data_IF_361715794153
#
_entry.id   IF_361715794153
#
_cell.length_a   1.000
_cell.length_b   1.000
_cell.length_c   1.000
_cell.angle_alpha   90.00
_cell.angle_beta   90.00
_cell.angle_gamma   90.00
#
_symmetry.space_group_name_H-M   'P 1'
#
loop_
_entity.id
_entity.type
_entity.pdbx_description
1 polymer ?
#
# COMPACT_ATOMS: atom_id res chain seq x y z
N UNK A 1 24.31 -5.02 -1.05
CA UNK A 1 25.07 -5.02 0.43
C UNK A 1 24.64 -4.54 1.73
N UNK A 2 24.75 -3.30 0.86
CA UNK A 2 24.45 -2.06 2.69
C UNK A 2 23.18 -2.44 3.30
N UNK A 3 22.30 -2.72 2.71
CA UNK A 3 20.93 -2.66 2.98
C UNK A 3 20.74 -4.40 4.31
N UNK A 4 21.09 -5.31 3.51
CA UNK A 4 21.79 -6.36 4.72
C UNK A 4 22.67 -6.27 5.63
N UNK A 5 23.79 -5.39 5.75
CA UNK A 5 24.67 -4.65 6.53
C UNK A 5 23.90 -4.22 7.96
N UNK A 6 23.03 -3.16 7.46
CA UNK A 6 22.14 -2.73 7.92
C UNK A 6 20.95 -3.67 9.30
N UNK A 7 20.31 -4.02 8.20
CA UNK A 7 19.48 -5.39 9.24
C UNK A 7 20.09 -6.41 9.77
N UNK A 8 20.82 -6.62 9.58
CA UNK A 8 22.12 -7.72 10.42
C UNK A 8 22.60 -7.47 11.56
N UNK A 9 22.75 -5.70 11.84
CA UNK A 9 23.45 -4.90 12.69
C UNK A 9 22.25 -4.35 13.77
N UNK A 10 20.87 -4.07 12.91
CA UNK A 10 19.81 -3.62 13.88
C UNK A 10 19.27 -5.27 14.66
N UNK A 11 19.28 -6.22 14.09
CA UNK A 11 18.99 -7.90 14.84
C UNK A 11 19.89 -8.02 15.72
N UNK A 12 21.42 -7.56 15.55
CA UNK A 12 22.36 -7.78 16.40
C UNK A 12 21.90 -6.70 17.47
N UNK A 13 21.41 -6.05 17.43
CA UNK A 13 21.08 -5.23 18.54
C UNK A 13 19.44 -5.09 19.39
N UNK A 14 19.07 -6.69 18.77
CA UNK A 14 17.48 -6.87 19.22
C UNK A 14 16.45 -5.87 18.28
N UNK A 15 17.22 -5.16 17.44
CA UNK A 15 16.22 -4.46 16.76
C UNK A 15 15.66 -4.92 15.26
N UNK A 16 13.99 -4.92 15.31
CA UNK A 16 13.81 -5.93 13.97
C UNK A 16 13.22 -4.30 13.35
N UNK A 17 13.59 -4.66 11.78
CA UNK A 17 12.96 -4.04 10.64
C UNK A 17 12.01 -4.49 9.79
N UNK A 18 11.48 -3.35 9.84
CA UNK A 18 10.41 -3.88 8.33
C UNK A 18 10.10 -3.08 7.04
N UNK A 19 9.61 -3.47 6.15
CA UNK A 19 10.09 -2.92 5.02
C UNK A 19 8.45 -2.25 4.88
N UNK A 20 9.06 -0.69 4.01
CA UNK A 20 7.64 -0.66 3.19
C UNK A 20 7.10 -0.32 2.23
N UNK A 21 6.24 -1.90 1.80
CA UNK A 21 6.10 -3.03 0.87
C UNK A 21 5.14 -1.77 0.06
N UNK A 22 5.12 -1.25 -1.00
CA UNK A 22 4.38 -0.61 -2.32
C UNK A 22 4.17 -1.48 -3.05
N UNK A 23 3.03 -2.27 -3.38
CA UNK A 23 2.62 -3.54 -3.82
C UNK A 23 1.32 -3.59 -4.65
N UNK A 24 0.59 -2.31 -4.59
CA UNK A 24 -0.79 -1.60 -5.31
C UNK A 24 -0.67 -1.07 -6.78
N UNK A 25 0.49 -0.68 -6.71
CA UNK A 25 0.91 0.48 -8.10
C UNK A 25 2.15 0.46 -8.47
N UNK A 26 2.62 0.35 -9.88
CA UNK A 26 3.66 0.68 -10.28
C UNK A 26 4.13 2.92 -10.41
N UNK A 27 4.92 2.94 -11.50
CA UNK A 27 4.93 4.53 -11.62
C UNK A 27 3.50 5.30 -12.09
N UNK A 28 3.73 6.91 -11.76
CA UNK A 28 2.99 7.82 -12.48
C UNK A 28 3.33 7.58 -13.96
N UNK A 29 2.85 7.97 -14.96
CA UNK A 29 3.11 8.40 -16.68
C UNK A 29 4.11 9.58 -16.93
N UNK A 30 5.03 9.47 -17.70
CA UNK A 30 6.26 10.13 -18.31
C UNK A 30 7.29 10.21 -17.24
N UNK A 31 7.15 9.19 -16.50
CA UNK A 31 8.44 9.15 -15.86
C UNK A 31 9.74 7.90 -15.62
N UNK A 32 9.44 7.43 -17.33
CA UNK A 32 9.85 6.17 -17.96
C UNK A 32 11.22 6.25 -18.40
N UNK A 33 11.81 5.38 -19.54
CA UNK A 33 12.96 5.30 -20.03
C UNK A 33 12.61 5.75 -21.65
N UNK A 34 11.68 5.64 -21.94
CA UNK A 34 11.18 6.76 -23.11
C UNK A 34 11.69 7.56 -23.60
N UNK A 35 12.83 8.22 -24.49
CA UNK A 35 13.11 9.70 -24.56
C UNK A 35 12.70 10.42 -25.51
N UNK A 36 11.40 10.14 -26.00
CA UNK A 36 10.50 10.89 -26.37
C UNK A 36 8.53 11.23 -26.16
N UNK A 37 9.13 12.00 -24.82
CA UNK A 37 7.86 12.60 -24.32
C UNK A 37 7.52 13.76 -25.13
N UNK A 38 5.96 14.62 -24.69
CA UNK A 38 5.32 15.72 -25.16
C UNK A 38 4.07 16.07 -24.73
N UNK A 39 4.26 17.00 -23.72
CA UNK A 39 3.50 17.51 -22.81
C UNK A 39 2.43 18.60 -24.16
N UNK A 40 1.28 17.94 -23.78
CA UNK A 40 0.00 18.69 -24.65
C UNK A 40 -0.69 20.14 -24.42
N UNK A 41 -0.59 20.34 -23.20
CA UNK A 41 -0.87 21.21 -22.42
C UNK A 41 0.44 22.23 -22.02
N UNK A 42 1.30 21.55 -22.74
CA UNK A 42 2.02 23.32 -21.89
C UNK A 42 2.89 23.67 -23.10
N UNK A 43 2.12 24.02 -24.75
CA UNK A 43 2.70 24.26 -25.22
C UNK A 43 3.35 23.45 -26.34
N UNK A 44 3.45 22.03 -26.43
CA UNK A 44 4.57 20.98 -27.11
C UNK A 44 5.53 21.03 -26.37
N UNK A 45 6.11 21.46 -25.41
CA UNK A 45 7.46 21.15 -24.53
C UNK A 45 7.53 19.55 -24.17
N UNK A 46 8.80 18.87 -24.91
CA UNK A 46 9.32 17.72 -24.73
C UNK A 46 10.49 17.70 -23.39
N UNK A 47 10.28 16.72 -23.07
CA UNK A 47 11.54 15.89 -22.18
C UNK A 47 11.63 14.35 -22.55
N UNK A 48 13.21 14.32 -21.98
CA UNK A 48 14.05 13.05 -22.43
C UNK A 48 13.15 11.89 -21.40
N UNK A 49 14.36 10.93 -21.07
CA UNK A 49 13.91 9.87 -20.65
C UNK A 49 14.58 10.30 -19.19
N UNK A 50 13.80 9.28 -17.73
CA UNK A 50 14.31 9.83 -16.59
C UNK A 50 15.56 8.55 -16.78
N UNK A 51 15.97 8.51 -14.83
CA UNK A 51 17.68 7.89 -15.25
C UNK A 51 17.17 7.31 -13.69
N UNK A 52 17.51 5.62 -13.42
CA UNK A 52 17.63 5.13 -12.26
C UNK A 52 18.43 5.71 -11.45
N UNK A 53 18.58 5.14 -10.28
CA UNK A 53 19.74 5.23 -9.40
C UNK A 53 20.90 4.12 -9.47
N UNK A 54 20.95 3.35 -10.52
CA UNK A 54 21.93 2.69 -11.19
C UNK A 54 22.71 3.53 -12.03
N UNK A 55 23.92 3.64 -11.94
CA UNK A 55 25.08 4.46 -13.21
C UNK A 55 24.65 3.82 -14.44
N UNK A 56 24.53 5.09 -15.09
CA UNK A 56 23.95 4.80 -16.33
C UNK A 56 22.84 4.22 -17.18
N UNK A 57 22.31 4.22 -15.92
CA UNK A 57 20.73 3.12 -16.44
C UNK A 57 19.37 4.28 -16.12
N UNK A 58 18.88 3.59 -17.32
CA UNK A 58 17.32 4.42 -17.26
C UNK A 58 16.77 3.74 -15.84
N UNK A 59 15.56 4.44 -16.64
CA UNK A 59 14.29 3.98 -15.69
C UNK A 59 13.58 2.55 -16.35
N UNK A 60 13.72 1.23 -15.30
CA UNK A 60 14.02 0.01 -16.28
C UNK A 60 12.46 -0.41 -16.57
N UNK A 61 11.30 0.78 -17.22
CA UNK A 61 10.40 0.70 -17.72
C UNK A 61 9.97 1.71 -18.65
N UNK A 62 8.43 1.65 -19.13
CA UNK A 62 7.77 2.85 -20.04
C UNK A 62 6.60 2.57 -19.72
N UNK A 63 6.07 3.79 -20.04
CA UNK A 63 4.71 3.94 -19.79
C UNK A 63 3.63 4.38 -20.64
N UNK A 64 2.40 4.68 -20.78
CA UNK A 64 1.93 5.43 -22.15
C UNK A 64 1.77 7.00 -22.26
N UNK A 65 1.31 7.81 -21.18
CA UNK A 65 1.42 8.94 -20.71
C UNK A 65 2.70 9.67 -21.62
N UNK A 66 1.84 10.69 -22.28
CA UNK A 66 2.87 11.67 -22.87
C UNK A 66 3.86 11.21 -24.29
N UNK A 67 3.65 9.87 -24.48
CA UNK A 67 4.69 9.52 -25.42
C UNK A 67 3.75 9.38 -27.04
N UNK A 68 4.89 9.90 -27.88
CA UNK A 68 4.19 9.77 -28.74
C UNK A 68 5.21 9.27 -30.33
N UNK A 69 5.79 7.59 -29.62
CA UNK A 69 6.47 6.80 -30.43
C UNK A 69 5.69 5.58 -29.78
N UNK A 70 5.76 4.32 -30.54
CA UNK A 70 5.24 2.95 -29.91
C UNK A 70 5.69 2.47 -28.80
N UNK A 71 5.51 1.22 -28.26
CA UNK A 71 6.52 1.02 -26.77
C UNK A 71 7.34 0.03 -27.46
N UNK A 72 8.77 0.00 -26.61
CA UNK A 72 10.10 -0.19 -27.02
C UNK A 72 9.96 -1.95 -26.86
N UNK A 73 9.29 -2.55 -26.34
CA UNK A 73 8.95 -4.14 -26.19
C UNK A 73 8.19 -4.74 -27.00
N UNK A 74 7.34 -3.55 -27.15
CA UNK A 74 5.75 -4.74 -28.02
C UNK A 74 5.88 -4.34 -29.14
N UNK A 75 6.48 -3.11 -29.57
CA UNK A 75 6.43 -2.42 -30.71
C UNK A 75 4.70 -1.88 -31.10
N UNK A 76 4.10 -1.93 -30.10
CA UNK A 76 2.53 -1.38 -30.40
C UNK A 76 2.42 -0.21 -29.51
N UNK A 77 1.33 0.41 -30.06
CA UNK A 77 0.78 1.92 -29.10
C UNK A 77 1.41 1.66 -27.84
N UNK A 78 2.01 3.05 -27.29
CA UNK A 78 2.84 2.93 -25.91
C UNK A 78 1.40 2.32 -24.69
N UNK A 79 2.54 1.58 -23.56
CA UNK A 79 1.47 0.62 -22.52
C UNK A 79 2.31 0.55 -21.92
N UNK A 80 2.09 0.43 -20.66
CA UNK A 80 2.83 0.13 -19.46
C UNK A 80 3.37 -1.34 -19.56
N UNK A 81 5.23 -1.66 -19.67
CA UNK A 81 6.07 -2.33 -19.73
C UNK A 81 7.16 -1.74 -18.32
N UNK A 82 6.91 -3.11 -17.93
CA UNK A 82 7.77 -3.23 -16.75
C UNK A 82 8.51 -4.78 -16.89
N UNK A 83 9.52 -4.75 -17.65
CA UNK A 83 10.15 -6.04 -18.29
C UNK A 83 11.15 -6.50 -16.72
N UNK A 84 11.50 -5.39 -15.96
CA UNK A 84 12.22 -6.16 -15.05
C UNK A 84 11.67 -7.09 -13.62
N UNK A 85 10.40 -6.89 -13.81
CA UNK A 85 9.42 -7.56 -12.86
C UNK A 85 8.70 -8.90 -14.15
N UNK A 86 9.12 -9.04 -15.30
CA UNK A 86 8.09 -9.03 -16.42
C UNK A 86 6.71 -8.57 -16.45
N UNK A 87 6.31 -7.49 -15.91
CA UNK A 87 4.76 -7.12 -16.18
C UNK A 87 4.84 -6.70 -17.50
N UNK A 88 3.73 -6.61 -18.19
CA UNK A 88 3.49 -5.85 -19.71
C UNK A 88 1.70 -5.29 -19.15
N UNK A 89 0.95 -5.14 -20.42
CA UNK A 89 -0.04 -4.04 -20.19
C UNK A 89 -1.42 -5.11 -19.82
N UNK A 90 -1.34 -6.52 -19.84
CA UNK A 90 -2.62 -6.84 -18.72
C UNK A 90 -2.35 -7.39 -17.58
N UNK A 91 -0.98 -6.67 -16.95
CA UNK A 91 -0.90 -7.33 -15.50
C UNK A 91 -1.11 -6.01 -15.02
N UNK A 92 -1.78 -4.75 -15.36
CA UNK A 92 -2.67 -3.66 -14.77
C UNK A 92 -3.76 -4.00 -15.13
N UNK A 93 -4.84 -2.90 -13.84
CA UNK A 93 -6.09 -2.49 -14.73
C UNK A 93 -6.44 -1.51 -15.68
N UNK A 94 -7.00 -1.66 -16.65
CA UNK A 94 -7.47 -0.60 -17.50
C UNK A 94 -7.53 0.63 -16.79
N UNK A 95 -6.48 1.95 -17.20
CA UNK A 95 -6.58 3.26 -17.00
C UNK A 95 -7.64 3.63 -16.80
N UNK A 96 -8.06 4.55 -15.23
CA UNK A 96 -9.62 4.66 -14.79
C UNK A 96 -8.79 5.46 -13.49
N UNK A 97 -9.04 6.95 -13.53
CA UNK A 97 -8.81 7.58 -12.43
C UNK A 97 -9.87 6.74 -11.21
N UNK A 98 -9.34 6.75 -9.66
CA UNK A 98 -9.50 6.67 -8.46
C UNK A 98 -10.67 7.91 -8.26
N UNK A 99 -11.52 8.10 -7.96
CA UNK A 99 -12.76 9.03 -7.68
C UNK A 99 -13.93 8.88 -6.60
N UNK A 100 -14.42 7.51 -6.31
CA UNK A 100 -15.23 7.00 -5.49
C UNK A 100 -14.66 6.32 -4.26
N UNK A 101 -14.44 6.27 -2.97
CA UNK A 101 -14.06 6.00 -1.93
C UNK A 101 -15.14 5.35 -1.42
N UNK A 102 -16.77 4.87 -2.00
CA UNK A 102 -17.01 3.81 -1.42
C UNK A 102 -17.46 2.95 -2.24
N UNK A 103 -17.06 3.31 -3.42
CA UNK A 103 -16.96 1.89 -4.78
C UNK A 103 -16.09 1.18 -4.54
N UNK A 104 -16.57 -0.09 -3.74
CA UNK A 104 -15.43 -1.82 -4.16
C UNK A 104 -14.54 -1.94 -5.70
N UNK A 105 -15.29 -1.04 -6.43
CA UNK A 105 -14.37 -1.04 -8.09
C UNK A 105 -13.97 -0.48 -8.20
N UNK A 106 -14.06 1.11 -7.82
CA UNK A 106 -13.12 1.77 -8.14
C UNK A 106 -11.72 2.15 -6.88
N UNK A 107 -12.07 1.67 -5.41
CA UNK A 107 -11.11 1.61 -4.51
C UNK A 107 -10.38 0.44 -5.11
N UNK A 108 -10.82 -0.61 -5.86
CA UNK A 108 -9.71 -1.97 -6.53
C UNK A 108 -8.48 -1.35 -7.50
N UNK A 109 -9.45 -0.98 -8.68
CA UNK A 109 -9.12 -0.85 -9.92
C UNK A 109 -9.07 0.74 -10.37
N UNK A 110 -9.08 1.54 -9.36
CA UNK A 110 -9.13 3.08 -9.66
C UNK A 110 -7.58 3.11 -9.72
N UNK A 111 -7.49 4.16 -10.64
CA UNK A 111 -5.52 5.07 -10.49
C UNK A 111 -5.15 5.65 -9.26
N UNK A 112 -4.82 5.47 -8.40
CA UNK A 112 -4.88 6.13 -7.64
C UNK A 112 -3.77 8.01 -8.20
N UNK A 113 -4.30 8.39 -8.03
CA UNK A 113 -3.72 9.96 -8.57
C UNK A 113 -2.71 9.60 -9.48
N UNK A 114 -3.38 8.95 -10.70
CA UNK A 114 -2.46 8.80 -11.40
C UNK A 114 -1.36 7.39 -11.56
N UNK A 115 -1.11 6.69 -10.43
CA UNK A 115 -0.15 5.74 -10.72
C UNK A 115 -0.23 4.23 -10.99
N UNK A 116 0.04 3.71 -12.14
CA UNK A 116 0.01 2.75 -12.67
C UNK A 116 -0.79 1.46 -11.62
N UNK A 117 -2.36 0.71 -11.64
CA UNK A 117 -2.33 -0.07 -11.01
C UNK A 117 -2.48 -1.56 -11.17
N UNK A 118 -1.90 -2.47 -10.10
CA UNK A 118 -1.44 -3.37 -10.39
C UNK A 118 -3.08 -4.20 -10.45
N UNK A 119 -3.50 -5.58 -11.41
CA UNK A 119 -4.71 -6.26 -11.51
C UNK A 119 -4.27 -7.04 -10.40
N UNK A 120 -3.91 -6.78 -9.14
CA UNK A 120 -4.26 -7.98 -7.92
C UNK A 120 -5.03 -9.06 -7.96
N UNK A 121 -5.97 -9.17 -8.36
CA UNK A 121 -7.13 -10.41 -9.21
C UNK A 121 -6.53 -11.67 -9.86
N UNK A 122 -4.68 -10.99 -10.45
CA UNK A 122 -4.21 -11.96 -11.51
C UNK A 122 -3.33 -12.36 -10.74
N UNK A 123 -3.52 -13.78 -10.73
CA UNK A 123 -2.32 -14.88 -10.12
C UNK A 123 -0.68 -14.60 -10.70
N UNK A 124 -0.80 -14.25 -11.22
CA UNK A 124 0.97 -14.04 -11.90
C UNK A 124 1.14 -12.56 -11.05
N UNK A 125 0.42 -11.78 -10.90
CA UNK A 125 0.60 -10.48 -10.43
C UNK A 125 0.89 -10.33 -8.57
N UNK A 126 0.13 -11.46 -8.38
CA UNK A 126 0.08 -12.17 -6.76
C UNK A 126 1.49 -12.88 -6.72
N UNK A 127 1.89 -13.88 -7.73
CA UNK A 127 2.88 -14.68 -6.95
C UNK A 127 4.08 -13.75 -7.17
N UNK A 128 3.85 -12.66 -8.44
CA UNK A 128 5.33 -11.83 -8.59
C UNK A 128 5.22 -10.66 -6.80
N UNK A 129 4.18 -10.00 -6.52
CA UNK A 129 4.51 -9.50 -4.98
C UNK A 129 4.83 -10.69 -4.06
N UNK A 130 3.89 -11.80 -4.13
CA UNK A 130 4.62 -13.02 -2.94
C UNK A 130 6.09 -13.16 -2.79
N UNK A 131 6.68 -13.25 -4.41
CA UNK A 131 7.94 -13.74 -4.49
C UNK A 131 9.21 -12.11 -4.28
N UNK A 132 8.22 -11.14 -4.72
CA UNK A 132 9.53 -9.86 -3.72
C UNK A 132 9.31 -9.53 -2.35
N UNK A 133 8.22 -10.27 -1.55
CA UNK A 133 7.76 -10.24 0.09
C UNK A 133 8.54 -11.21 0.28
N UNK A 134 8.37 -12.93 -0.42
CA UNK A 134 9.95 -13.35 0.63
C UNK A 134 11.20 -12.93 0.27
N UNK A 135 11.83 -12.59 -0.73
CA UNK A 135 13.10 -12.02 -1.43
C UNK A 135 13.12 -11.00 -0.03
N UNK A 136 12.27 -10.45 0.98
CA UNK A 136 12.39 -9.33 1.67
C UNK A 136 12.76 -9.88 2.98
N UNK A 137 11.71 -10.83 3.16
CA UNK A 137 12.29 -11.83 4.08
C UNK A 137 13.61 -12.83 4.24
N UNK A 138 13.98 -13.10 2.99
CA UNK A 138 14.82 -13.67 2.73
C UNK A 138 16.54 -13.09 2.83
N UNK A 139 16.50 -11.05 2.87
CA UNK A 139 17.28 -10.50 2.91
C UNK A 139 17.47 -10.23 4.46
N UNK A 140 16.33 -10.43 5.66
CA UNK A 140 16.25 -10.39 6.95
C UNK A 140 15.52 -9.18 7.31
N UNK A 141 14.47 -8.70 6.52
CA UNK A 141 13.57 -7.89 7.45
C UNK A 141 12.26 -9.14 8.16
N UNK A 142 11.47 -8.63 9.29
CA UNK A 142 10.94 -9.04 10.18
C UNK A 142 9.43 -9.30 9.44
N UNK A 143 9.05 -8.53 8.52
CA UNK A 143 7.52 -7.95 7.63
C UNK A 143 7.42 -6.56 7.50
N UNK A 144 6.35 -6.40 7.06
CA UNK A 144 6.25 -5.11 6.12
C UNK A 144 5.13 -4.11 6.78
N UNK A 145 5.02 -2.74 6.13
CA UNK A 145 3.96 -1.74 6.23
C UNK A 145 3.37 -2.36 4.68
N UNK A 146 2.07 -2.50 4.42
CA UNK A 146 1.47 -2.68 3.11
C UNK A 146 1.03 -1.16 3.16
N UNK A 147 2.10 -0.49 1.84
CA UNK A 147 1.51 0.75 1.28
C UNK A 147 0.06 0.27 0.52
N UNK A 148 -0.55 1.67 0.77
CA UNK A 148 -1.99 1.65 -0.21
C UNK A 148 -3.35 0.45 -0.15
N UNK A 149 -2.65 -0.15 0.99
CA UNK A 149 -3.49 -1.78 1.30
C UNK A 149 -5.13 -1.57 1.04
N UNK A 150 -5.68 -0.42 1.75
CA UNK A 150 -7.44 -0.10 0.79
C UNK A 150 -7.52 -0.18 -0.71
N UNK A 151 -6.21 0.02 -1.36
CA UNK A 151 -6.51 0.04 -2.78
C UNK A 151 -6.12 -1.47 -3.47
N UNK A 152 -6.15 -2.22 -2.39
CA UNK A 152 -6.29 -3.98 -3.44
C UNK A 152 -7.26 -4.82 -2.27
N UNK A 153 -8.40 -5.84 -2.97
CA UNK A 153 -8.75 -6.07 -2.49
C UNK A 153 -8.59 -7.24 -1.17
N UNK A 154 -9.80 -7.30 -0.21
CA UNK A 154 -8.97 -8.28 0.89
C UNK A 154 -8.74 -9.48 0.38
N UNK A 155 -9.13 -10.08 -1.06
CA UNK A 155 -9.55 -11.60 -1.22
C UNK A 155 -8.02 -12.21 -1.89
N UNK A 156 -7.71 -10.73 -2.82
CA UNK A 156 -6.47 -10.78 -3.64
C UNK A 156 -5.16 -10.79 -2.42
N UNK A 157 -5.38 -9.97 -1.07
CA UNK A 157 -4.18 -9.51 0.07
C UNK A 157 -4.07 -11.26 0.48
N UNK A 158 -5.29 -11.76 0.88
CA UNK A 158 -5.57 -13.15 1.04
C UNK A 158 -4.72 -13.90 0.03
N UNK A 159 -5.27 -13.85 -1.06
CA UNK A 159 -4.15 -14.55 -1.99
C UNK A 159 -2.73 -14.45 -1.99
N UNK A 160 -2.28 -13.56 -1.92
CA UNK A 160 -1.17 -13.04 -2.14
C UNK A 160 -0.18 -13.26 -0.52
N UNK A 161 -0.87 -13.11 0.46
CA UNK A 161 -0.06 -13.89 1.72
C UNK A 161 -0.82 -15.09 1.90
N UNK A 162 -0.86 -16.49 1.35
CA UNK A 162 -1.31 -17.46 1.19
C UNK A 162 -0.08 -17.68 0.51
N UNK A 163 0.50 -17.00 -0.84
CA UNK A 163 1.54 -17.24 -1.47
C UNK A 163 2.59 -17.23 -0.75
N UNK A 164 2.46 -15.84 -0.16
CA UNK A 164 3.80 -15.48 0.99
C UNK A 164 4.28 -16.69 1.74
N UNK A 165 2.79 -17.00 2.30
CA UNK A 165 2.90 -18.11 3.55
C UNK A 165 3.62 -19.54 2.98
N UNK A 166 3.34 -20.00 1.48
CA UNK A 166 3.54 -21.24 1.01
C UNK A 166 5.00 -21.17 0.61
N UNK A 167 5.22 -20.03 0.25
CA UNK A 167 7.40 -19.67 -0.27
C UNK A 167 8.05 -20.18 1.10
N UNK A 168 7.06 -19.31 1.69
CA UNK A 168 7.82 -19.47 3.67
C UNK A 168 8.04 -20.74 3.82
N UNK A 169 7.33 -21.85 3.93
CA UNK A 169 7.24 -23.57 3.67
C UNK A 169 6.00 -23.55 4.62
N UNK A 170 5.40 -22.33 4.62
CA UNK A 170 3.66 -23.19 4.93
C UNK A 170 3.44 -22.46 6.39
N UNK A 171 4.53 -21.56 6.46
CA UNK A 171 4.02 -21.33 8.29
C UNK A 171 4.33 -19.86 8.01
N UNK A 172 4.35 -18.46 8.44
CA UNK A 172 4.98 -17.26 9.03
C UNK A 172 5.49 -17.57 9.96
N UNK A 173 6.84 -17.08 9.68
CA UNK A 173 8.24 -16.97 11.08
C UNK A 173 7.71 -16.22 11.85
N UNK A 174 8.11 -16.72 13.46
CA UNK A 174 7.54 -16.36 14.76
C UNK A 174 7.94 -14.74 14.80
N UNK A 175 8.68 -14.10 14.46
CA UNK A 175 9.42 -12.76 14.66
C UNK A 175 8.58 -11.89 13.17
N UNK A 176 7.46 -12.61 12.26
CA UNK A 176 6.86 -11.94 11.32
C UNK A 176 6.01 -11.07 12.43
N UNK A 177 5.83 -10.12 11.62
CA UNK A 177 4.80 -8.99 11.59
C UNK A 177 4.42 -7.68 10.60
N UNK A 178 3.37 -7.67 10.46
CA UNK A 178 2.90 -6.89 8.92
C UNK A 178 1.51 -6.14 9.46
N UNK A 179 1.75 -4.96 9.04
CA UNK A 179 0.25 -4.15 8.96
C UNK A 179 -0.48 -3.10 7.23
N UNK A 180 -1.32 -3.57 6.96
CA UNK A 180 -2.37 -2.80 6.03
C UNK A 180 -2.42 -1.79 6.71
N UNK A 181 -1.79 -0.63 5.57
CA UNK A 181 -2.20 0.67 5.67
C UNK A 181 -3.82 0.86 5.06
N UNK A 182 -5.07 0.59 5.66
CA UNK A 182 -6.48 0.84 5.94
C UNK A 182 -6.68 2.69 6.09
N UNK A 183 -6.73 3.52 5.49
CA UNK A 183 -7.06 5.11 6.21
C UNK A 183 -8.65 4.83 5.95
N UNK A 184 -9.47 5.21 6.94
CA UNK A 184 -10.75 5.46 7.28
C UNK A 184 -11.12 6.79 6.66
N UNK A 185 -12.57 6.79 6.20
CA UNK A 185 -13.12 7.91 6.59
C UNK A 185 -15.07 7.43 6.78
N UNK A 186 -15.63 8.05 5.16
CA UNK A 186 -17.00 7.72 5.08
C UNK A 186 -17.09 6.85 4.73
N UNK A 187 -16.31 5.90 4.38
CA UNK A 187 -16.25 4.65 4.01
C UNK A 187 -16.05 3.11 5.21
N UNK A 188 -15.80 3.21 6.30
CA UNK A 188 -15.39 2.93 7.76
C UNK A 188 -16.43 1.53 7.53
N UNK A 189 -17.42 1.70 7.05
CA UNK A 189 -18.67 0.35 7.22
C UNK A 189 -18.41 -0.28 6.03
N UNK A 190 -17.77 0.34 4.98
CA UNK A 190 -17.29 -0.56 3.14
C UNK A 190 -16.21 -1.82 4.22
N UNK A 191 -15.46 -0.58 4.75
CA UNK A 191 -13.95 -1.16 4.92
C UNK A 191 -13.72 -2.18 6.73
N UNK A 192 -14.82 -1.82 7.42
CA UNK A 192 -14.55 -2.43 8.85
C UNK A 192 -15.52 -2.47 9.56
N UNK A 193 -16.89 -1.79 9.38
CA UNK A 193 -18.03 -2.36 10.39
C UNK A 193 -18.94 -3.12 9.63
N UNK A 194 -19.07 -3.59 8.49
CA UNK A 194 -20.18 -4.51 7.77
C UNK A 194 -19.05 -5.47 7.04
N UNK A 195 -19.47 -6.88 7.93
CA UNK A 195 -18.36 -8.00 7.86
C UNK A 195 -19.15 -8.39 6.01
N UNK A 196 -20.13 -8.29 5.61
CA UNK A 196 -20.85 -8.49 4.35
C UNK A 196 -20.74 -7.62 3.45
N UNK A 197 -19.57 -6.33 3.20
CA UNK A 197 -19.87 -5.58 2.78
C UNK A 197 -19.21 -6.00 1.22
N UNK A 198 -18.37 -6.91 1.33
CA UNK A 198 -17.68 -7.65 -0.07
C UNK A 198 -16.00 -7.02 0.11
N UNK A 199 -15.89 -5.90 0.74
CA UNK A 199 -14.62 -5.43 0.81
C UNK A 199 -14.19 -4.90 2.28
N UNK A 200 -14.01 -5.96 2.98
CA UNK A 200 -14.08 -5.68 4.55
C UNK A 200 -12.38 -6.04 4.74
N UNK A 201 -11.85 -5.37 5.63
CA UNK A 201 -10.70 -5.88 6.23
C UNK A 201 -10.46 -6.55 7.73
N UNK A 202 -11.64 -6.03 8.06
CA UNK A 202 -11.98 -6.96 9.90
C UNK A 202 -12.57 -8.09 9.57
N UNK A 203 -14.20 -8.67 10.25
CA UNK A 203 -14.24 -10.19 10.11
C UNK A 203 -14.25 -10.76 9.05
N UNK A 204 -14.72 -10.50 7.95
CA UNK A 204 -14.55 -10.93 6.47
C UNK A 204 -13.02 -11.37 5.88
N UNK A 205 -11.92 -10.18 6.39
CA UNK A 205 -10.49 -10.84 6.12
C UNK A 205 -10.34 -12.27 6.95
N UNK A 206 -10.16 -11.86 8.26
CA UNK A 206 -9.86 -12.77 9.45
C UNK A 206 -10.40 -13.99 9.05
N UNK A 207 -11.97 -14.49 8.81
CA UNK A 207 -12.89 -15.21 8.23
C UNK A 207 -11.85 -15.86 6.84
N UNK A 208 -11.80 -15.35 5.94
CA UNK A 208 -11.28 -15.57 4.54
C UNK A 208 -9.58 -16.67 4.83
N UNK A 209 -8.70 -15.48 5.84
CA UNK A 209 -7.43 -16.19 5.80
C UNK A 209 -7.18 -17.45 7.14
N UNK A 210 -8.74 -16.98 7.82
CA UNK A 210 -8.89 -18.60 8.92
C UNK A 210 -9.31 -20.34 7.91
N UNK A 211 -9.92 -19.63 6.58
CA UNK A 211 -10.61 -20.52 5.70
C UNK A 211 -9.25 -21.30 4.97
N UNK A 212 -8.64 -20.18 4.94
CA UNK A 212 -7.21 -20.80 4.10
C UNK A 212 -6.28 -21.39 4.38
N UNK A 213 -6.30 -21.46 5.94
CA UNK A 213 -5.61 -22.74 7.02
C UNK A 213 -4.40 -21.27 7.86
N UNK A 214 -4.74 -20.50 7.92
CA UNK A 214 -3.73 -19.47 8.78
C UNK A 214 -4.58 -20.19 9.89
N UNK A 215 -3.43 -19.98 10.76
CA UNK A 215 -3.67 -20.10 12.51
C UNK A 215 -4.08 -19.03 12.82
N UNK A 216 -4.49 -18.80 14.44
CA UNK A 216 -5.05 -17.52 15.06
C UNK A 216 -3.50 -16.64 15.27
N UNK A 217 -2.26 -17.37 15.50
CA UNK A 217 -0.81 -16.63 15.60
C UNK A 217 -1.07 -16.07 14.68
N UNK A 218 -0.91 -16.55 13.40
CA UNK A 218 -0.82 -16.17 11.91
C UNK A 218 -1.43 -14.95 11.78
N UNK A 219 -2.71 -15.21 11.80
CA UNK A 219 -4.00 -13.73 11.55
C UNK A 219 -3.21 -13.05 12.24
N UNK A 220 -2.81 -12.95 13.64
CA UNK A 220 -2.66 -12.00 14.76
C UNK A 220 -1.43 -11.03 14.41
N UNK A 221 -0.53 -11.49 13.87
CA UNK A 221 0.43 -11.00 13.17
C UNK A 221 0.45 -10.12 11.60
N UNK A 222 -0.94 -10.47 11.25
CA UNK A 222 -1.47 -9.28 9.99
C UNK A 222 -2.13 -8.52 10.47
N UNK A 223 -1.54 -7.20 10.63
CA UNK A 223 -2.48 -6.46 11.41
C UNK A 223 -3.08 -5.42 10.51
N UNK A 224 -3.94 -4.06 11.05
CA UNK A 224 -4.26 -3.09 10.23
C UNK A 224 -3.88 -1.78 10.74
N UNK A 225 -3.23 -1.03 10.27
CA UNK A 225 -3.02 0.48 10.61
C UNK A 225 -4.37 1.34 10.10
N UNK A 226 -4.95 2.49 10.62
CA UNK A 226 -6.12 2.74 10.49
C UNK A 226 -6.01 4.40 10.51
N UNK A 227 -6.54 5.49 10.50
CA UNK A 227 -6.73 6.73 10.98
C UNK A 227 -7.78 6.75 11.80
N UNK A 228 -8.68 5.72 12.22
CA UNK A 228 -9.68 5.96 13.22
C UNK A 228 -9.37 6.57 14.86
N UNK A 229 -7.67 6.29 15.26
CA UNK A 229 -7.63 6.43 16.45
C UNK A 229 -6.86 7.63 16.25
N UNK A 230 -6.82 8.62 17.96
CA UNK A 230 -7.91 8.58 18.64
C UNK A 230 -9.52 9.37 18.57
N UNK A 231 -9.33 10.00 17.19
CA UNK A 231 -11.42 10.31 17.17
C UNK A 231 -12.31 9.24 17.40
N UNK A 232 -12.38 8.19 16.25
CA UNK A 232 -13.10 7.65 16.13
C UNK A 232 -12.32 5.74 16.40
N UNK A 233 -12.08 5.32 17.63
CA UNK A 233 -10.65 3.88 17.22
C UNK A 233 -11.50 3.02 16.75
N UNK A 234 -12.93 3.07 17.49
CA UNK A 234 -13.75 1.79 17.50
C UNK A 234 -14.06 1.72 15.90
N UNK A 235 -14.25 2.46 14.73
CA UNK A 235 -13.86 2.19 13.52
C UNK A 235 -12.87 1.47 12.75
N UNK A 236 -12.09 1.60 13.85
CA UNK A 236 -10.42 1.05 13.22
C UNK A 236 -10.60 -0.52 13.74
N UNK A 237 -11.70 -1.44 14.52
CA UNK A 237 -11.49 -2.61 14.75
C UNK A 237 -12.64 -3.42 13.96
N UNK A 238 -12.48 -5.06 13.83
CA UNK A 238 -13.25 -5.20 13.24
C UNK A 238 -15.09 -5.31 13.86
N UNK A 239 -15.39 -5.44 13.23
CA UNK A 239 -16.99 -4.72 12.77
C UNK A 239 -17.25 -3.45 13.67
N UNK A 240 -16.27 -2.52 13.83
CA UNK A 240 -16.71 -1.71 14.31
C UNK A 240 -16.94 -1.70 15.99
N UNK A 241 -16.67 -2.79 16.81
CA UNK A 241 -17.07 -2.81 17.83
C UNK A 241 -15.45 -3.47 18.78
N UNK A 242 -14.69 -2.36 19.86
CA UNK A 242 -13.80 -2.70 20.59
C UNK A 242 -13.71 -3.88 21.50
N UNK A 243 -15.55 -3.72 22.05
CA UNK A 243 -15.58 -4.37 23.32
C UNK A 243 -16.11 -5.78 23.27
N UNK A 244 -16.59 -5.99 20.86
CA UNK A 244 -16.54 -7.75 21.16
C UNK A 244 -15.13 -8.11 20.29
N UNK A 245 -14.28 -6.96 19.95
CA UNK A 245 -13.07 -7.88 19.02
C UNK A 245 -12.03 -7.15 19.25
N UNK A 246 -11.60 -6.54 20.43
CA UNK A 246 -10.14 -5.94 20.72
C UNK A 246 -9.82 -5.40 19.99
N UNK A 247 -8.37 -4.86 20.31
CA UNK A 247 -7.31 -3.81 19.48
C UNK A 247 -6.43 -5.13 19.08
N UNK A 248 -6.21 -5.95 19.09
CA UNK A 248 -5.14 -7.40 19.09
C UNK A 248 -4.17 -6.90 17.49
N UNK A 249 -5.24 -6.45 16.51
CA UNK A 249 -5.03 -6.41 15.23
C UNK A 249 -4.43 -5.39 14.54
N UNK A 250 -4.82 -4.48 15.48
CA UNK A 250 -4.54 -2.79 15.43
C UNK A 250 -2.87 -1.93 15.12
N UNK A 251 -2.60 -1.50 14.62
CA UNK A 251 -1.67 -0.39 14.96
C UNK A 251 -1.81 0.70 14.70
N UNK A 252 -1.49 1.64 16.47
CA UNK A 252 -1.85 2.92 16.39
C UNK A 252 -0.73 3.86 15.84
N UNK A 253 -0.81 4.51 15.25
CA UNK A 253 0.11 5.71 15.27
C UNK A 253 -0.62 7.04 15.56
N UNK A 254 0.26 8.28 16.01
CA UNK A 254 -0.32 9.44 16.49
C UNK A 254 -0.22 10.59 14.92
N UNK A 255 1.01 10.29 13.96
CA UNK A 255 1.05 10.65 12.86
C UNK A 255 2.14 9.72 12.11
N UNK A 256 2.32 10.44 10.70
CA UNK A 256 2.97 9.12 9.65
C UNK A 256 3.77 10.22 8.52
N UNK A 257 4.67 10.05 8.13
CA UNK A 257 5.03 10.86 6.80
C UNK A 257 4.54 11.53 5.96
N UNK A 258 3.05 11.03 5.54
CA UNK A 258 2.24 11.39 4.86
C UNK A 258 1.39 12.53 5.56
N UNK A 259 0.89 12.44 6.66
CA UNK A 259 0.07 12.85 8.03
C UNK A 259 0.83 14.39 8.34
N UNK A 260 2.05 14.62 8.57
CA UNK A 260 2.44 15.18 9.65
C UNK A 260 2.61 16.63 8.67
N UNK A 261 2.10 16.92 7.63
CA UNK A 261 2.26 17.98 6.95
C UNK A 261 1.58 19.07 7.19
N UNK A 262 1.41 20.42 6.72
CA UNK A 262 0.57 21.56 6.74
C UNK A 262 -0.44 21.17 5.83
N UNK A 263 -1.72 21.00 5.35
CA UNK A 263 -2.09 20.71 3.92
C UNK A 263 -2.91 19.01 4.18
N UNK A 264 -2.78 17.99 5.05
CA UNK A 264 -2.72 16.81 4.97
C UNK A 264 -4.35 16.72 5.03
N UNK A 265 -4.52 15.17 3.97
CA UNK A 265 -6.39 14.78 4.56
C UNK A 265 -6.60 14.54 5.38
N UNK A 266 -5.68 13.92 6.15
CA UNK A 266 -5.64 13.08 7.24
C UNK A 266 -5.56 13.77 8.77
N UNK A 267 -6.80 13.31 9.38
CA UNK A 267 -6.86 13.45 10.91
C UNK A 267 -7.46 14.62 11.06
N UNK A 268 -8.93 14.94 10.76
CA UNK A 268 -9.45 16.19 11.27
C UNK A 268 -10.23 15.49 12.48
N UNK A 269 -9.59 16.39 13.65
CA UNK A 269 -9.75 15.31 15.23
C UNK A 269 -11.12 16.22 15.52
N UNK A 270 -12.24 17.52 14.61
CA UNK A 270 -13.07 17.90 15.11
C UNK A 270 -12.63 19.12 16.65
N UNK A 271 -13.65 19.05 17.51
CA UNK A 271 -13.88 19.33 18.71
C UNK A 271 -12.74 19.53 19.71
N UNK A 272 -11.80 18.09 19.07
CA UNK A 272 -10.88 17.75 20.14
C UNK A 272 -9.53 18.31 20.01
N UNK A 273 -9.52 18.93 18.63
CA UNK A 273 -8.35 19.77 18.08
C UNK A 273 -8.10 19.84 16.86
N UNK A 274 -6.35 19.59 16.72
CA UNK A 274 -6.42 19.04 14.96
C UNK A 274 -4.88 18.53 15.39
N UNK A 275 -4.49 17.76 14.39
CA UNK A 275 -2.76 17.56 14.41
C UNK A 275 -1.88 17.76 12.47
N UNK A 276 -1.85 18.67 12.95
CA UNK A 276 -0.94 19.48 11.71
C UNK A 276 -1.69 19.43 9.82
N UNK A 277 -3.17 19.60 10.58
CA UNK A 277 -3.80 19.63 9.03
C UNK A 277 -3.74 21.30 8.45
N UNK A 278 -4.46 21.20 7.29
CA UNK A 278 -5.33 21.96 6.67
C UNK A 278 -5.99 22.82 6.73
N UNK A 279 -5.47 24.17 7.58
CA UNK A 279 -6.50 25.15 7.87
C UNK A 279 -6.51 25.43 9.49
N UNK A 280 -6.05 24.65 9.99
CA UNK A 280 -5.79 24.51 11.67
C UNK A 280 -4.80 26.10 12.10
N UNK A 281 -5.12 26.75 12.87
CA UNK A 281 -4.16 27.39 13.58
C UNK A 281 -3.36 26.94 14.50
N UNK A 282 -1.97 27.74 14.42
CA UNK A 282 -0.64 26.50 15.30
C UNK A 282 -1.12 26.96 17.12
N UNK A 283 -1.98 27.86 17.20
CA UNK A 283 -2.42 28.10 18.60
C UNK A 283 -3.68 26.75 19.03
N UNK A 284 -4.08 26.24 17.74
CA UNK A 284 -5.44 24.84 18.02
C UNK A 284 -4.46 23.86 18.49
N UNK A 285 -3.50 23.80 17.44
CA UNK A 285 -2.38 22.59 17.83
C UNK A 285 -2.29 22.28 19.18
N UNK A 286 -3.13 21.56 19.55
CA UNK A 286 -2.60 20.64 20.82
C UNK A 286 -2.07 20.12 21.02
N UNK A 287 -0.75 20.33 22.17
CA UNK A 287 0.43 19.17 22.04
C UNK A 287 -0.01 17.81 22.74
N UNK A 288 -0.61 16.86 21.84
CA UNK A 288 -1.30 15.65 22.15
C UNK A 288 -0.37 14.82 22.10
N UNK A 289 1.02 14.96 21.65
CA UNK A 289 1.84 14.74 22.05
C UNK A 289 2.43 14.46 23.42
N UNK A 290 2.27 15.45 24.65
CA UNK A 290 2.18 15.79 26.02
C UNK A 290 1.12 15.15 26.73
N UNK A 291 0.21 14.75 25.94
CA UNK A 291 -1.26 14.13 26.73
C UNK A 291 -1.68 12.88 26.71
N UNK A 292 -0.46 12.07 25.92
CA UNK A 292 -0.40 10.59 25.68
C UNK A 292 0.79 9.93 26.52
N UNK A 293 1.51 10.44 27.77
CA UNK A 293 2.41 10.60 28.74
C UNK A 293 2.32 10.83 29.86
#
# INVERSE_FOLDING_TARGET
DDLRRMITACRGHGVRVYADAVVNHMTGGGNDANPYHRNPGAGCATWGNKTSSLPGGHSPFYTQDFVYTVGEHTGQQPLQEFPAVPYGPLDFHCERALNSWTDPLDLNAGWLTGLTDLNTERDNVQERIADYMTDLIGIGFSGFRVDAAKHMKPDDLVAIFSKLRRNLGGALPSDFFTWLEVILGGESDLLMCNADSGYNYGASFVAKLAAVGFSSQEINQIKTWNSGYPKEPEKGVDDCDIGKTGTQRQVIQNDDADQQNPGSSSRDMGADGCVLIKGCDEATHRSFEEKLF
#
